data_IF_294965904704
#
_entry.id   IF_294965904704
#
_cell.length_a   1.000
_cell.length_b   1.000
_cell.length_c   1.000
_cell.angle_alpha   90.00
_cell.angle_beta   90.00
_cell.angle_gamma   90.00
#
_symmetry.space_group_name_H-M   'P 1'
#
loop_
_entity.id
_entity.type
_entity.pdbx_description
1 polymer ?
#
# COMPACT_ATOMS: atom_id res chain seq x y z
N UNK A 1 -27.54 4.95 -2.30
CA UNK A 1 -26.71 5.38 -3.00
C UNK A 1 -26.26 3.95 -3.48
N UNK A 2 -26.49 4.24 -4.91
CA UNK A 2 -26.08 2.99 -6.07
C UNK A 2 -23.78 3.45 -6.05
N UNK A 3 -23.50 2.17 -5.71
CA UNK A 3 -22.15 2.37 -5.97
C UNK A 3 -21.86 3.05 -7.05
N UNK A 4 -20.49 3.99 -7.03
CA UNK A 4 -20.00 4.47 -8.67
C UNK A 4 -19.05 4.62 -8.09
N UNK A 5 -17.89 4.47 -9.33
CA UNK A 5 -16.52 4.61 -9.80
C UNK A 5 -16.29 6.01 -10.40
N UNK A 6 -15.77 7.05 -10.06
CA UNK A 6 -15.77 8.42 -10.82
C UNK A 6 -14.00 8.62 -10.93
N UNK A 7 -14.13 9.30 -12.04
CA UNK A 7 -12.50 10.16 -11.89
C UNK A 7 -12.77 11.09 -10.96
N UNK A 8 -11.59 11.81 -10.33
CA UNK A 8 -11.88 12.49 -8.78
C UNK A 8 -10.92 13.58 -9.46
N UNK A 9 -9.09 12.91 -9.48
CA UNK A 9 -8.95 14.22 -9.98
C UNK A 9 -7.72 13.57 -11.37
N UNK A 10 -7.77 14.61 -12.14
CA UNK A 10 -6.97 14.13 -13.59
C UNK A 10 -5.58 14.00 -13.39
N UNK A 11 -4.59 13.36 -14.42
CA UNK A 11 -3.59 12.54 -14.24
C UNK A 11 -2.76 13.50 -13.98
N UNK A 12 -1.62 13.56 -12.95
CA UNK A 12 -0.47 14.33 -12.37
C UNK A 12 0.48 13.63 -11.48
N UNK A 13 0.66 12.08 -11.26
CA UNK A 13 1.50 11.49 -10.96
C UNK A 13 1.90 10.89 -11.84
N UNK A 14 3.38 9.99 -11.66
CA UNK A 14 3.83 9.03 -12.54
C UNK A 14 3.44 7.64 -11.64
N UNK A 15 3.32 7.69 -10.28
CA UNK A 15 3.43 6.63 -9.63
C UNK A 15 2.72 6.90 -7.61
N UNK A 16 1.36 7.54 -7.88
CA UNK A 16 0.67 7.65 -6.86
C UNK A 16 0.41 6.06 -6.06
N UNK A 17 0.56 6.29 -4.66
CA UNK A 17 1.08 5.08 -3.60
C UNK A 17 1.13 5.72 -2.04
N UNK A 18 0.42 4.52 -1.25
CA UNK A 18 0.61 4.61 0.16
C UNK A 18 -0.40 5.98 0.75
N UNK A 19 -1.80 5.74 0.03
CA UNK A 19 -2.42 7.04 0.42
C UNK A 19 -3.56 7.18 1.83
N UNK A 20 -2.97 8.28 2.86
CA UNK A 20 -3.34 8.45 3.81
C UNK A 20 -4.36 9.77 4.02
N UNK A 21 -5.46 9.06 5.07
CA UNK A 21 -6.47 10.14 5.07
C UNK A 21 -6.39 10.98 6.15
N UNK A 22 -6.78 12.10 6.57
CA UNK A 22 -6.98 13.28 7.77
C UNK A 22 -8.00 13.61 7.79
N UNK A 23 -8.76 13.14 8.56
CA UNK A 23 -10.32 13.80 8.70
C UNK A 23 -10.15 15.22 9.44
N UNK A 24 -9.20 15.30 10.78
CA UNK A 24 -9.15 16.66 11.07
C UNK A 24 -8.94 17.98 10.51
N UNK A 25 -8.30 18.00 9.05
CA UNK A 25 -8.39 18.97 8.28
C UNK A 25 -8.93 18.65 6.90
N UNK A 26 -9.43 17.47 6.88
CA UNK A 26 -10.08 16.86 5.73
C UNK A 26 -9.14 16.63 4.30
N UNK A 27 -8.00 16.33 4.53
CA UNK A 27 -6.85 16.30 3.92
C UNK A 27 -6.18 14.44 3.39
N UNK A 28 -5.79 14.62 2.08
CA UNK A 28 -5.50 13.17 1.36
C UNK A 28 -3.90 12.88 1.54
N UNK A 29 -3.03 12.37 1.98
CA UNK A 29 -1.54 12.68 1.91
C UNK A 29 -1.65 11.64 1.07
N UNK A 30 -0.36 11.47 0.09
CA UNK A 30 -0.21 10.36 -1.15
C UNK A 30 1.68 10.50 -1.06
N UNK A 31 2.41 9.79 -1.73
CA UNK A 31 3.17 9.87 -2.63
C UNK A 31 3.20 9.86 -3.83
N UNK A 32 4.35 10.14 -4.91
CA UNK A 32 4.59 10.15 -5.94
C UNK A 32 6.09 9.68 -5.94
N UNK A 33 6.25 8.07 -6.20
CA UNK A 33 7.26 7.55 -5.86
C UNK A 33 8.22 7.93 -6.91
N UNK A 34 7.80 8.03 -8.04
CA UNK A 34 8.84 7.91 -9.40
C UNK A 34 9.21 9.33 -9.62
N UNK A 35 7.57 10.81 -8.88
CA UNK A 35 8.00 11.89 -8.98
C UNK A 35 8.84 12.55 -7.62
N UNK A 36 8.99 11.57 -6.48
CA UNK A 36 9.86 11.57 -5.69
C UNK A 36 9.36 12.74 -4.46
N UNK A 37 7.86 12.70 -4.16
CA UNK A 37 7.37 14.00 -3.39
C UNK A 37 6.23 13.27 -2.65
N UNK A 38 6.20 13.95 -1.13
CA UNK A 38 4.70 13.68 -0.72
C UNK A 38 3.59 14.77 -1.24
N UNK A 39 2.09 14.39 -1.88
CA UNK A 39 1.31 15.33 -2.04
C UNK A 39 0.27 15.49 -1.50
N UNK A 40 0.31 16.20 -0.37
CA UNK A 40 -1.34 16.89 0.80
C UNK A 40 -2.06 17.64 -0.71
N UNK A 41 -3.26 17.06 -0.44
CA UNK A 41 -4.56 17.45 -1.45
C UNK A 41 -6.08 17.67 -0.41
N UNK A 42 -6.21 18.66 -0.41
CA UNK A 42 -7.79 19.40 0.65
C UNK A 42 -8.78 18.73 -0.39
N UNK A 43 -9.63 18.23 0.59
CA UNK A 43 -10.12 17.59 -0.59
C UNK A 43 -11.90 18.53 -0.60
N UNK A 44 -11.59 19.65 0.23
CA UNK A 44 -12.77 20.66 0.22
C UNK A 44 -12.63 21.70 -1.17
N UNK A 45 -11.46 21.98 -1.16
CA UNK A 45 -11.38 23.17 -2.65
C UNK A 45 -10.38 22.44 -3.38
N UNK A 46 -9.92 21.21 -3.19
CA UNK A 46 -8.69 20.38 -4.48
C UNK A 46 -7.23 21.32 -4.30
N UNK A 47 -7.32 21.99 -3.28
CA UNK A 47 -5.99 22.81 -3.41
C UNK A 47 -4.56 21.74 -2.95
N UNK A 48 -3.45 22.05 -3.61
CA UNK A 48 -2.46 20.80 -3.79
C UNK A 48 -1.39 21.57 -3.04
N UNK A 49 -0.58 20.99 -1.82
CA UNK A 49 0.69 20.87 -1.55
C UNK A 49 1.28 20.07 -1.84
N UNK A 50 2.44 20.46 -1.83
CA UNK A 50 3.91 19.38 -2.02
C UNK A 50 4.97 19.53 -1.24
N UNK A 51 5.89 17.99 -0.88
CA UNK A 51 6.81 18.17 -0.28
C UNK A 51 7.62 17.66 -1.15
N UNK A 52 9.38 18.17 -1.43
CA UNK A 52 9.78 17.47 -2.42
C UNK A 52 10.45 16.43 -2.08
N UNK A 53 11.12 14.73 -1.53
CA UNK A 53 11.80 13.97 -1.07
C UNK A 53 13.40 14.04 -1.94
N UNK A 54 14.06 14.09 -0.93
CA UNK A 54 15.25 13.75 -1.31
C UNK A 54 15.75 12.29 -2.16
N UNK A 55 15.19 11.55 -2.31
CA UNK A 55 14.21 9.91 -2.60
C UNK A 55 13.30 9.23 -2.64
N UNK A 56 12.92 8.72 -3.41
CA UNK A 56 11.42 7.70 -4.02
C UNK A 56 11.15 7.52 -2.60
N UNK A 57 9.70 7.78 -2.40
CA UNK A 57 9.32 7.36 -0.92
C UNK A 57 8.19 6.42 -1.61
N UNK A 58 8.01 4.85 -0.94
CA UNK A 58 7.55 4.19 -1.40
C UNK A 58 5.86 3.73 0.08
N UNK A 59 6.06 4.34 0.96
CA UNK A 59 5.11 4.57 2.06
C UNK A 59 5.30 5.64 3.11
N UNK A 60 4.07 5.89 3.55
CA UNK A 60 3.53 7.29 3.99
C UNK A 60 3.13 6.70 5.65
N UNK A 61 3.41 7.45 6.72
CA UNK A 61 2.16 7.62 7.81
C UNK A 61 2.70 8.39 8.88
N UNK A 62 1.35 8.88 9.22
CA UNK A 62 1.53 10.17 10.18
C UNK A 62 2.25 9.40 11.51
N UNK A 63 2.72 10.37 12.26
CA UNK A 63 4.19 10.39 13.26
C UNK A 63 2.99 10.82 14.19
N UNK A 64 2.90 10.89 15.21
CA UNK A 64 2.52 10.85 16.68
C UNK A 64 2.63 12.59 17.19
N UNK A 65 4.33 12.98 16.55
CA UNK A 65 4.41 14.01 16.93
C UNK A 65 4.24 15.40 15.80
N UNK A 66 3.18 15.07 15.19
CA UNK A 66 3.73 15.75 13.70
C UNK A 66 4.35 15.44 12.80
N UNK A 67 3.92 15.69 11.17
CA UNK A 67 4.69 15.07 9.98
C UNK A 67 4.40 13.78 10.06
N UNK A 68 5.66 13.10 8.90
CA UNK A 68 5.03 12.13 9.11
C UNK A 68 6.65 11.05 8.87
N UNK A 69 6.46 9.59 9.51
CA UNK A 69 7.25 8.32 9.27
C UNK A 69 7.05 7.72 7.67
N UNK A 70 8.33 7.64 7.13
CA UNK A 70 8.22 6.92 5.38
C UNK A 70 9.20 5.74 5.67
N UNK A 71 8.97 5.46 4.78
CA UNK A 71 9.93 4.22 3.97
C UNK A 71 10.56 4.74 2.15
N UNK A 72 11.62 4.87 2.49
CA UNK A 72 12.29 5.24 1.08
C UNK A 72 12.61 3.86 0.57
N UNK A 73 13.39 3.54 -0.68
CA UNK A 73 14.18 2.02 -0.68
C UNK A 73 15.22 1.25 -0.18
N UNK A 74 15.65 2.56 0.74
CA UNK A 74 16.77 1.65 1.43
C UNK A 74 16.25 1.80 3.09
N UNK A 75 15.78 3.10 3.79
CA UNK A 75 15.61 3.50 5.04
C UNK A 75 14.22 3.87 4.97
N UNK A 76 14.85 3.75 6.84
CA UNK A 76 12.83 4.17 7.22
C UNK A 76 13.25 5.87 7.45
N UNK A 77 12.70 6.62 7.44
CA UNK A 77 12.67 8.12 7.87
C UNK A 77 11.85 8.74 8.36
N UNK A 78 12.18 10.32 8.97
CA UNK A 78 11.22 10.93 9.60
C UNK A 78 11.27 12.30 8.81
N UNK A 79 10.04 12.42 8.27
CA UNK A 79 9.91 13.85 7.61
C UNK A 79 8.99 14.98 8.08
N UNK A 80 9.60 15.83 9.05
CA UNK A 80 8.85 17.08 9.58
C UNK A 80 7.71 17.78 8.68
N UNK A 81 6.61 18.43 9.31
CA UNK A 81 6.05 19.71 8.82
C UNK A 81 6.69 20.68 8.09
N UNK A 82 7.57 21.27 8.26
CA UNK A 82 8.88 22.00 7.47
C UNK A 82 9.63 21.29 6.54
N UNK A 83 9.25 20.22 6.00
CA UNK A 83 9.76 19.06 5.27
C UNK A 83 11.11 18.69 5.74
N UNK A 84 11.64 18.33 7.12
CA UNK A 84 13.08 18.18 7.39
C UNK A 84 12.93 16.96 7.28
N UNK A 85 14.13 16.18 6.50
CA UNK A 85 14.20 14.66 6.25
C UNK A 85 15.25 14.20 7.05
N UNK A 86 15.23 13.16 8.28
CA UNK A 86 15.85 12.46 8.64
C UNK A 86 15.93 10.84 8.83
N UNK A 87 16.90 10.61 8.62
CA UNK A 87 17.41 8.88 8.14
C UNK A 87 17.24 8.57 9.62
N UNK A 88 16.20 7.69 9.45
CA UNK A 88 16.18 6.69 11.33
C UNK A 88 16.72 5.81 11.40
N UNK A 89 16.42 4.60 10.12
CA UNK A 89 17.29 3.59 9.88
C UNK A 89 17.44 3.19 8.70
N UNK A 90 18.87 2.88 8.47
CA UNK A 90 19.31 2.30 7.48
C UNK A 90 18.79 0.39 6.91
N UNK A 91 17.88 0.20 6.25
CA UNK A 91 17.39 -1.65 6.13
C UNK A 91 17.86 -1.90 5.20
N UNK A 92 18.20 -1.34 3.84
CA UNK A 92 18.77 -2.08 3.01
C UNK A 92 19.70 -1.63 2.26
N UNK A 93 20.99 -2.23 2.22
CA UNK A 93 22.37 -1.97 1.98
C UNK A 93 22.45 -1.79 0.35
N UNK A 94 22.42 -2.62 -0.22
CA UNK A 94 22.23 -2.48 -1.60
C UNK A 94 20.72 -2.89 -2.62
N UNK A 95 20.08 -1.28 -2.92
CA UNK A 95 18.97 -1.21 -3.73
C UNK A 95 18.79 -1.91 -4.37
N UNK A 96 19.78 -2.47 -5.15
CA UNK A 96 20.16 -3.31 -6.29
C UNK A 96 18.96 -4.83 -6.79
N UNK A 97 19.48 -5.17 -5.38
CA UNK A 97 19.15 -6.74 -4.77
C UNK A 97 17.79 -6.77 -3.82
N UNK A 98 17.61 -5.80 -2.81
CA UNK A 98 16.67 -5.57 -2.60
C UNK A 98 15.76 -4.54 -2.23
N UNK A 99 14.63 -3.54 -1.91
CA UNK A 99 14.16 -2.75 -1.74
C UNK A 99 13.12 -2.59 -0.76
N UNK A 100 13.28 -1.35 0.16
CA UNK A 100 11.31 -1.12 0.48
C UNK A 100 10.68 -1.13 -0.42
N UNK A 101 9.13 -1.25 -0.34
CA UNK A 101 8.10 -0.89 -0.96
C UNK A 101 6.72 -0.43 0.36
N UNK A 102 5.84 -1.25 0.46
CA UNK A 102 4.47 -1.00 1.04
C UNK A 102 4.88 -1.52 2.46
N UNK A 103 3.71 -0.88 3.39
CA UNK A 103 4.13 -0.92 4.71
C UNK A 103 2.26 -0.86 5.51
N UNK A 104 2.60 -0.60 6.97
CA UNK A 104 1.52 -0.22 7.55
C UNK A 104 1.80 0.39 8.88
N UNK A 105 1.30 0.59 9.93
CA UNK A 105 1.41 0.87 10.93
C UNK A 105 -0.07 -0.07 12.02
N UNK A 106 0.41 -0.62 13.03
CA UNK A 106 0.16 -1.65 13.69
C UNK A 106 -0.61 -0.96 15.08
N UNK A 107 -1.67 -1.35 15.75
CA UNK A 107 -2.43 -1.27 16.95
C UNK A 107 -1.36 -0.72 17.60
N UNK A 108 -0.04 -1.35 17.99
CA UNK A 108 0.86 -0.71 18.72
C UNK A 108 1.46 0.58 18.21
N UNK A 109 1.06 0.68 17.26
CA UNK A 109 1.75 2.30 16.33
C UNK A 109 3.59 2.05 16.13
N UNK A 110 3.44 0.70 16.11
CA UNK A 110 4.92 -0.02 15.50
C UNK A 110 4.97 0.32 14.06
N UNK A 111 5.84 0.04 13.10
CA UNK A 111 6.15 0.05 11.57
C UNK A 111 6.37 -1.12 11.20
N UNK A 112 4.95 -1.39 10.07
CA UNK A 112 5.75 -2.72 9.35
C UNK A 112 5.83 -2.22 8.00
N UNK A 113 6.76 -3.20 7.10
CA UNK A 113 7.32 -2.91 5.62
C UNK A 113 7.68 -3.99 4.86
N UNK A 114 7.14 -4.53 4.17
CA UNK A 114 7.47 -4.99 3.13
C UNK A 114 8.90 -4.67 1.89
N UNK A 115 9.65 -5.31 1.75
CA UNK A 115 10.47 -5.52 0.89
C UNK A 115 10.17 -6.17 -0.34
N UNK A 116 10.99 -5.95 -1.49
CA UNK A 116 11.33 -6.71 -3.00
C UNK A 116 12.25 -7.09 -3.26
N UNK A 117 12.92 -8.17 -3.61
CA UNK A 117 13.38 -9.18 -4.06
C UNK A 117 13.72 -9.06 -5.55
N UNK A 118 14.69 -7.58 -5.59
CA UNK A 118 14.86 -7.09 -7.14
C UNK A 118 15.24 -8.14 -7.88
N UNK A 119 15.85 -9.36 -7.55
CA UNK A 119 16.44 -10.39 -8.44
C UNK A 119 15.53 -11.38 -8.73
N UNK A 120 14.28 -11.86 -8.13
CA UNK A 120 13.14 -12.75 -7.97
C UNK A 120 12.22 -11.96 -8.89
N UNK A 121 11.65 -10.88 -8.44
CA UNK A 121 11.00 -9.88 -9.71
C UNK A 121 10.84 -9.74 -11.04
N UNK A 122 12.85 -10.13 -11.28
CA UNK A 122 12.89 -10.22 -12.91
C UNK A 122 12.83 -11.48 -13.42
N UNK A 123 12.18 -12.71 -12.42
CA UNK A 123 11.67 -14.26 -13.56
C UNK A 123 10.45 -14.33 -13.79
N UNK A 124 10.58 -14.92 -14.87
CA UNK A 124 9.22 -14.76 -15.55
C UNK A 124 8.70 -15.96 -14.65
N UNK A 125 6.96 -15.09 -14.46
CA UNK A 125 5.90 -15.75 -13.77
C UNK A 125 5.90 -16.52 -14.81
N UNK A 126 5.67 -17.59 -15.91
CA UNK A 126 5.76 -18.46 -16.91
C UNK A 126 6.11 -19.71 -16.71
N UNK A 127 7.34 -19.85 -15.94
CA UNK A 127 8.05 -20.89 -15.63
C UNK A 127 8.11 -21.20 -14.13
N UNK A 128 7.90 -22.78 -14.14
CA UNK A 128 8.34 -23.74 -12.91
C UNK A 128 9.75 -22.97 -11.73
N UNK A 129 10.08 -22.32 -12.37
CA UNK A 129 11.54 -21.33 -11.96
C UNK A 129 10.35 -20.52 -10.80
N UNK A 130 9.52 -19.33 -11.08
CA UNK A 130 9.26 -18.79 -10.04
C UNK A 130 8.52 -19.50 -8.52
N UNK A 131 7.68 -20.99 -8.94
CA UNK A 131 7.60 -21.56 -7.50
C UNK A 131 8.97 -22.38 -6.87
N UNK A 132 10.03 -22.83 -7.58
CA UNK A 132 11.71 -22.45 -7.09
C UNK A 132 12.40 -21.64 -6.11
N UNK A 133 11.98 -20.14 -6.95
CA UNK A 133 12.99 -19.50 -5.98
C UNK A 133 12.34 -18.87 -4.75
N UNK A 134 12.73 -19.28 -4.11
CA UNK A 134 12.63 -18.28 -2.36
C UNK A 134 12.84 -17.08 -2.67
N UNK A 135 12.19 -16.52 -2.80
CA UNK A 135 11.60 -14.88 -2.85
C UNK A 135 12.71 -14.48 -1.64
N UNK A 136 13.57 -13.31 -1.82
CA UNK A 136 14.45 -12.96 -0.36
C UNK A 136 13.85 -11.45 0.19
N UNK A 137 13.12 -11.13 -0.46
CA UNK A 137 12.13 -10.08 0.39
C UNK A 137 11.89 -10.51 1.64
N UNK A 138 11.24 -9.63 2.52
CA UNK A 138 11.19 -10.14 3.91
C UNK A 138 9.97 -8.79 4.68
N UNK A 139 9.35 -9.45 5.44
CA UNK A 139 8.68 -8.23 6.52
C UNK A 139 9.53 -7.55 7.56
N UNK A 140 10.22 -6.45 7.50
CA UNK A 140 10.11 -5.69 8.93
C UNK A 140 9.44 -4.84 9.90
N UNK A 141 9.63 -4.80 11.29
CA UNK A 141 8.97 -4.60 11.49
C UNK A 141 9.83 -3.54 12.67
N UNK A 142 9.71 -1.89 13.08
CA UNK A 142 10.42 -1.09 13.35
C UNK A 142 9.95 -0.28 14.83
N UNK A 143 10.41 -0.82 15.89
CA UNK A 143 9.73 -0.25 17.30
C UNK A 143 10.00 1.15 17.64
N UNK A 144 9.22 1.35 18.73
CA UNK A 144 9.27 2.91 18.94
C UNK A 144 10.40 3.25 19.93
N UNK A 145 11.65 2.64 19.69
CA UNK A 145 12.43 2.74 20.74
C UNK A 145 13.75 2.36 19.59
N UNK A 146 13.32 2.75 18.14
CA UNK A 146 14.58 2.28 17.41
C UNK A 146 14.74 1.14 16.60
N UNK A 147 14.67 0.25 16.93
CA UNK A 147 14.81 -1.34 16.97
C UNK A 147 14.12 -1.53 15.97
N UNK A 148 15.14 -2.43 15.19
CA UNK A 148 14.45 -3.35 13.71
C UNK A 148 14.38 -4.45 13.64
N UNK A 149 13.38 -5.53 13.64
CA UNK A 149 13.24 -6.49 13.91
C UNK A 149 12.89 -7.18 12.49
N UNK A 150 13.00 -8.27 12.06
CA UNK A 150 12.79 -9.21 10.31
C UNK A 150 11.44 -10.56 11.58
N UNK A 151 10.44 -10.18 11.39
CA UNK A 151 9.37 -11.29 11.71
C UNK A 151 8.59 -12.44 10.70
N UNK A 152 9.24 -11.71 9.77
CA UNK A 152 9.38 -12.58 7.87
C UNK A 152 10.78 -12.37 7.74
N UNK A 153 11.46 -13.36 7.88
CA UNK A 153 12.44 -13.28 7.18
C UNK A 153 12.75 -14.30 5.60
N UNK A 154 12.74 -13.31 4.54
CA UNK A 154 12.77 -14.41 3.19
C UNK A 154 11.06 -14.57 3.62
N UNK A 155 11.57 -15.71 2.31
CA UNK A 155 9.87 -15.60 1.95
C UNK A 155 8.99 -14.88 0.72
N UNK A 156 9.03 -13.29 0.72
CA UNK A 156 8.69 -12.64 -0.08
C UNK A 156 9.28 -12.11 -1.17
N UNK A 157 8.40 -11.68 -2.65
CA UNK A 157 9.53 -11.41 -3.73
C UNK A 157 8.93 -9.85 -3.95
N UNK A 158 7.37 -9.84 -3.89
CA UNK A 158 7.38 -8.35 -3.97
C UNK A 158 6.68 -7.92 -3.22
N UNK A 159 6.91 -7.63 -1.84
CA UNK A 159 6.05 -7.09 -0.69
C UNK A 159 5.25 -5.82 -1.16
N UNK A 160 4.15 -6.22 -0.47
CA UNK A 160 3.19 -4.62 -1.00
C UNK A 160 2.06 -4.85 0.24
N UNK A 161 0.82 -4.05 0.00
CA UNK A 161 -0.05 -4.14 0.34
C UNK A 161 -0.01 -4.57 2.01
N UNK A 162 -0.03 -3.82 3.49
CA UNK A 162 -0.33 -4.34 4.48
C UNK A 162 -1.17 -4.17 5.29
N UNK A 163 -1.89 -4.49 5.88
CA UNK A 163 -2.87 -4.44 6.61
C UNK A 163 -3.48 -5.38 7.68
N UNK A 164 -3.93 -5.08 9.49
CA UNK A 164 -4.56 -5.91 10.14
C UNK A 164 -6.26 -6.08 9.94
N UNK A 165 -6.85 -7.09 10.62
CA UNK A 165 -7.79 -7.67 10.57
C UNK A 165 -9.09 -6.49 12.15
N UNK A 166 -9.98 -6.01 11.84
CA UNK A 166 -10.85 -5.12 12.78
C UNK A 166 -10.19 -5.78 14.36
N UNK A 167 -10.31 -6.56 14.42
CA UNK A 167 -10.16 -6.95 16.53
C UNK A 167 -8.13 -7.42 16.32
N UNK A 168 -7.47 -7.18 15.11
CA UNK A 168 -5.76 -6.94 15.30
C UNK A 168 -5.60 -8.78 15.59
N UNK A 169 -6.09 -9.49 14.94
CA UNK A 169 -5.67 -10.72 15.58
C UNK A 169 -4.59 -11.50 14.04
N UNK A 170 -5.24 -10.80 12.83
CA UNK A 170 -4.80 -11.17 11.67
C UNK A 170 -3.96 -9.95 11.31
N UNK A 171 -2.15 -10.36 10.73
CA UNK A 171 -2.00 -9.52 9.55
C UNK A 171 -2.09 -9.96 8.31
N UNK A 172 -2.75 -9.31 7.20
CA UNK A 172 -2.79 -9.78 5.98
C UNK A 172 -1.84 -8.80 5.35
N UNK A 173 -0.96 -9.50 4.08
CA UNK A 173 0.29 -9.37 3.30
C UNK A 173 -0.19 -9.81 2.05
N UNK A 174 0.14 -8.48 1.03
CA UNK A 174 0.12 -8.89 -0.57
C UNK A 174 1.53 -9.38 -0.92
N UNK A 175 1.78 -10.45 -1.50
CA UNK A 175 2.88 -10.51 -2.36
C UNK A 175 2.79 -10.41 -4.08
N UNK A 176 2.88 -9.24 -4.42
CA UNK A 176 2.63 -8.59 -6.11
C UNK A 176 2.77 -9.84 -6.96
N UNK A 177 3.98 -10.31 -6.96
CA UNK A 177 4.64 -11.18 -8.04
C UNK A 177 3.96 -12.64 -7.60
N UNK A 178 4.08 -13.03 -6.60
CA UNK A 178 3.11 -14.21 -6.53
C UNK A 178 1.69 -14.07 -6.44
N UNK A 179 0.87 -12.72 -6.52
CA UNK A 179 -0.02 -12.78 -6.86
C UNK A 179 -1.22 -13.40 -6.04
N UNK A 180 -0.80 -13.54 -4.71
CA UNK A 180 -1.37 -13.61 -3.38
C UNK A 180 -1.77 -12.27 -2.61
N UNK A 181 -2.54 -13.08 -1.61
CA UNK A 181 -2.53 -12.46 -0.40
C UNK A 181 -2.22 -13.62 1.29
N UNK A 182 -1.04 -13.30 2.26
CA UNK A 182 -0.95 -14.12 3.07
C UNK A 182 -1.95 -13.28 4.01
N UNK A 183 -2.05 -14.45 4.84
CA UNK A 183 -2.54 -14.31 6.28
C UNK A 183 -1.30 -14.97 7.37
N UNK A 184 -1.47 -13.94 8.22
CA UNK A 184 -0.76 -14.20 9.22
C UNK A 184 -1.80 -14.30 10.69
N UNK A 185 -1.74 -14.72 11.87
CA UNK A 185 -1.91 -14.62 13.16
C UNK A 185 -1.38 -13.94 14.04
N UNK A 186 -1.29 -12.42 14.25
CA UNK A 186 -1.00 -11.68 14.38
C UNK A 186 -0.96 -11.43 16.35
N UNK A 187 -0.37 -11.37 17.21
CA UNK A 187 -0.29 -11.36 18.71
C UNK A 187 0.53 -9.77 18.55
N UNK A 188 -0.66 -8.67 18.78
CA UNK A 188 -0.48 -7.28 18.62
C UNK A 188 0.05 -6.95 20.21
N UNK A 189 0.66 -7.85 21.46
CA UNK A 189 1.40 -7.35 21.86
C UNK A 189 2.58 -7.61 22.09
N UNK A 190 2.66 -8.79 21.31
CA UNK A 190 3.99 -9.13 21.04
C UNK A 190 4.83 -8.70 19.96
N UNK A 191 3.97 -8.40 19.25
CA UNK A 191 4.62 -7.66 17.66
C UNK A 191 4.66 -8.51 16.73
N UNK A 192 3.94 -10.05 17.22
CA UNK A 192 4.50 -11.40 16.51
C UNK A 192 3.52 -11.77 15.52
N UNK A 193 3.99 -12.42 14.53
CA UNK A 193 3.00 -13.16 13.31
C UNK A 193 3.51 -14.11 13.18
N UNK A 194 2.76 -15.54 12.96
CA UNK A 194 3.17 -16.80 12.93
C UNK A 194 1.49 -17.57 11.95
N UNK A 195 1.86 -18.65 11.43
CA UNK A 195 0.97 -19.57 11.43
C UNK A 195 0.36 -18.99 9.60
N UNK A 196 1.86 -18.81 9.02
CA UNK A 196 1.09 -18.37 7.38
C UNK A 196 0.35 -19.00 6.76
N UNK A 197 -0.67 -18.42 6.11
CA UNK A 197 -1.58 -19.25 5.06
C UNK A 197 -2.50 -18.18 3.76
N UNK A 198 -2.27 -18.93 2.89
CA UNK A 198 -2.37 -17.64 1.57
C UNK A 198 -4.72 -17.67 2.35
N UNK A 199 -5.01 -16.58 1.62
CA UNK A 199 -6.20 -15.68 2.06
C UNK A 199 -6.60 -15.92 0.48
N UNK A 200 -5.79 -15.39 -0.31
CA UNK A 200 -6.45 -15.48 -1.88
C UNK A 200 -5.00 -15.55 -2.56
N UNK A 201 -5.51 -16.33 -3.87
CA UNK A 201 -4.14 -16.92 -4.80
C UNK A 201 -5.34 -16.26 -5.91
N UNK A 202 -4.73 -15.56 -6.55
CA UNK A 202 -5.06 -14.99 -8.33
C UNK A 202 -3.78 -15.92 -8.72
N UNK A 203 -4.77 -15.69 -10.43
CA UNK A 203 -4.24 -16.04 -11.03
C UNK A 203 -3.39 -14.95 -12.38
N UNK A 204 -1.74 -15.41 -12.67
CA UNK A 204 -1.01 -14.44 -13.05
C UNK A 204 -1.32 -13.78 -14.40
N UNK A 205 -2.37 -14.01 -15.13
CA UNK A 205 -2.94 -13.32 -16.16
C UNK A 205 -3.97 -11.85 -15.66
N UNK A 206 -3.81 -11.84 -14.68
CA UNK A 206 -5.02 -11.05 -14.51
C UNK A 206 -4.44 -9.85 -13.76
N UNK A 207 -3.69 -9.48 -13.57
CA UNK A 207 -2.95 -8.10 -13.15
C UNK A 207 -2.43 -8.88 -11.56
N UNK A 208 -1.66 -7.82 -11.15
CA UNK A 208 -1.34 -8.39 -10.08
C UNK A 208 -2.08 -7.42 -8.59
N UNK A 209 -1.97 -8.11 -7.49
CA UNK A 209 -2.57 -7.52 -6.43
C UNK A 209 -1.43 -6.53 -6.14
N UNK A 210 -1.76 -4.82 -5.92
CA UNK A 210 -0.80 -4.05 -5.57
C UNK A 210 -1.02 -4.02 -3.71
N UNK A 211 -1.74 -2.54 -3.32
CA UNK A 211 -2.42 -2.28 -2.23
C UNK A 211 -3.11 -3.04 -1.51
N UNK A 212 -3.42 -2.47 -0.43
CA UNK A 212 -4.31 -3.85 0.46
C UNK A 212 -5.52 -3.05 1.78
N UNK A 213 -6.07 -2.60 1.72
CA UNK A 213 -7.18 -2.47 3.07
C UNK A 213 -8.16 -3.37 3.41
N UNK A 214 -8.32 -3.28 4.84
CA UNK A 214 -9.33 -3.95 5.20
C UNK A 214 -10.81 -2.92 5.47
N UNK A 215 -12.09 -3.31 5.41
CA UNK A 215 -13.22 -2.75 6.11
C UNK A 215 -13.19 -3.11 7.18
N UNK A 216 -14.63 -2.66 8.47
CA UNK A 216 -14.72 -2.54 9.32
C UNK A 216 -15.64 -3.86 9.13
N UNK A 217 -16.00 -4.87 7.88
CA UNK A 217 -16.50 -5.90 8.20
C UNK A 217 -15.36 -7.36 8.12
N UNK A 218 -13.92 -6.69 8.06
CA UNK A 218 -12.97 -7.59 7.68
C UNK A 218 -12.91 -7.99 6.23
N UNK A 219 -13.58 -7.06 5.45
CA UNK A 219 -13.41 -7.37 3.55
C UNK A 219 -12.37 -6.80 3.33
N UNK A 220 -11.29 -7.66 2.58
CA UNK A 220 -10.17 -7.30 2.33
C UNK A 220 -10.52 -6.34 0.65
N UNK A 221 -9.55 -5.39 0.19
CA UNK A 221 -9.74 -4.07 -0.92
C UNK A 221 -8.51 -4.94 -1.56
N UNK A 222 -8.44 -5.18 -2.49
CA UNK A 222 -6.86 -4.94 -3.01
C UNK A 222 -6.96 -4.09 -4.93
N UNK A 223 -5.99 -3.73 -4.80
CA UNK A 223 -5.77 -2.77 -6.42
C UNK A 223 -5.25 -3.19 -7.33
N UNK A 224 -5.72 -3.62 -8.33
CA UNK A 224 -4.72 -4.70 -9.25
C UNK A 224 -4.03 -3.55 -10.19
N UNK A 225 -2.57 -3.62 -9.91
CA UNK A 225 -1.52 -3.41 -11.12
C UNK A 225 -2.20 -4.18 -12.56
N UNK A 226 -1.91 -3.57 -13.41
CA UNK A 226 -2.13 -4.06 -15.07
C UNK A 226 -3.47 -4.74 -14.95
N UNK A 227 -4.62 -4.59 -14.11
CA UNK A 227 -5.62 -5.45 -14.04
C UNK A 227 -6.82 -4.41 -14.16
N UNK A 228 -6.59 -2.99 -14.03
CA UNK A 228 -7.32 -1.71 -13.89
C UNK A 228 -8.58 -1.68 -13.09
N UNK A 229 -8.76 -2.45 -12.02
CA UNK A 229 -9.78 -2.59 -11.28
C UNK A 229 -8.80 -2.45 -9.59
N UNK A 230 -10.39 -2.41 -8.95
CA UNK A 230 -10.64 -2.60 -7.11
C UNK A 230 -10.98 -4.08 -6.84
N UNK A 231 -10.63 -4.59 -6.10
CA UNK A 231 -11.12 -6.14 -6.18
C UNK A 231 -11.47 -6.34 -4.45
N UNK A 232 -12.89 -6.34 -4.24
CA UNK A 232 -13.20 -6.56 -2.52
C UNK A 232 -12.99 -8.22 -2.51
N UNK A 233 -12.62 -8.64 -1.33
CA UNK A 233 -12.64 -10.20 -1.10
C UNK A 233 -13.15 -10.58 0.24
N UNK A 234 -13.86 -11.34 0.63
CA UNK A 234 -14.49 -11.97 1.95
C UNK A 234 -12.91 -12.08 2.53
N UNK A 235 -12.45 -11.08 3.46
CA UNK A 235 -11.31 -11.79 4.54
C UNK A 235 -10.97 -13.18 5.13
N UNK A 236 -12.66 -13.83 5.22
CA UNK A 236 -12.35 -14.97 6.05
C UNK A 236 -12.28 -16.08 5.05
N UNK A 237 -13.08 -15.64 3.32
CA UNK A 237 -13.11 -17.25 2.23
C UNK A 237 -12.41 -16.91 1.51
N UNK A 238 -11.66 -15.63 1.28
CA UNK A 238 -11.29 -15.22 0.40
C UNK A 238 -11.77 -14.75 -1.16
N UNK A 239 -13.28 -15.15 -1.06
CA UNK A 239 -14.11 -15.03 -2.56
C UNK A 239 -13.94 -13.70 -2.80
N UNK A 240 -14.03 -13.73 -4.31
CA UNK A 240 -14.36 -11.93 -4.60
C UNK A 240 -15.81 -11.93 -3.90
N UNK A 241 -16.34 -10.44 -3.41
CA UNK A 241 -17.78 -10.15 -2.81
C UNK A 241 -17.56 -9.02 -4.43
N UNK A 242 -16.87 -8.52 -5.07
CA UNK A 242 -17.40 -7.44 -5.47
C UNK A 242 -15.88 -6.80 -6.18
N UNK A 243 -16.25 -6.08 -7.54
CA UNK A 243 -15.06 -5.74 -8.55
C UNK A 243 -15.46 -4.14 -9.17
N UNK A 244 -14.56 -3.25 -8.89
CA UNK A 244 -14.54 -2.18 -9.85
C UNK A 244 -13.78 -1.74 -10.70
N UNK A 245 -14.27 -1.49 -11.89
CA UNK A 245 -13.53 -1.14 -12.57
C UNK A 245 -13.48 0.57 -13.14
N UNK A 246 -11.91 0.26 -13.36
CA UNK A 246 -11.46 1.74 -13.22
C UNK A 246 -10.86 2.44 -14.89
N UNK A 247 -10.95 3.53 -14.87
CA UNK A 247 -10.28 3.93 -16.10
C UNK A 247 -9.11 4.44 -16.18
N UNK A 248 -7.69 3.12 -15.48
CA UNK A 248 -6.68 3.23 -15.57
C UNK A 248 -6.17 1.82 -15.63
N UNK A 249 -4.95 1.79 -16.27
CA UNK A 249 -4.32 0.24 -16.15
C UNK A 249 -4.13 -0.27 -15.04
N UNK A 250 -3.24 0.83 -13.89
CA UNK A 250 -2.47 0.31 -12.96
C UNK A 250 -2.81 1.14 -11.95
N UNK A 251 -4.28 0.40 -11.29
CA UNK A 251 -4.97 1.00 -9.97
C UNK A 251 -3.56 0.18 -8.45
N UNK A 252 -3.21 1.12 -7.90
CA UNK A 252 -2.15 0.95 -7.21
C UNK A 252 -2.73 0.93 -5.35
N UNK A 253 -3.09 1.53 -5.18
CA UNK A 253 -3.82 1.94 -3.21
C UNK A 253 -5.22 2.88 -3.42
N UNK A 254 -5.28 2.39 -1.93
CA UNK A 254 -6.68 3.32 -1.59
C UNK A 254 -6.66 3.90 -0.22
N UNK A 255 -7.23 4.87 0.10
CA UNK A 255 -7.56 5.39 1.10
C UNK A 255 -9.21 5.09 1.52
N UNK A 256 -9.93 5.25 2.90
CA UNK A 256 -10.68 5.41 2.97
C UNK A 256 -11.31 6.60 3.83
N UNK A 257 -12.17 7.56 2.86
CA UNK A 257 -12.14 9.46 2.91
C UNK A 257 -13.81 9.22 3.42
N UNK A 258 -13.56 10.51 4.05
CA UNK A 258 -15.14 11.39 4.37
C UNK A 258 -15.58 10.87 5.44
N UNK A 259 -16.50 11.37 6.11
CA UNK A 259 -17.13 11.51 7.50
C UNK A 259 -17.78 9.52 7.58
N UNK A 260 -17.53 9.30 8.13
CA UNK A 260 -17.71 7.64 8.79
C UNK A 260 -16.70 6.68 7.72
N UNK A 261 -15.84 7.58 6.73
CA UNK A 261 -15.00 6.22 6.23
C UNK A 261 -16.04 5.40 5.04
N UNK A 262 -16.88 5.97 4.40
CA UNK A 262 -17.39 5.18 3.17
C UNK A 262 -17.23 5.29 1.84
N UNK A 263 -16.51 6.54 1.09
CA UNK A 263 -15.96 6.45 0.21
C UNK A 263 -14.60 6.09 0.31
N UNK A 264 -14.01 5.22 -0.86
CA UNK A 264 -12.85 5.09 -1.15
C UNK A 264 -12.12 5.86 -1.92
N UNK A 265 -11.35 6.50 -1.81
CA UNK A 265 -10.01 7.07 -3.02
C UNK A 265 -9.11 6.66 -3.37
N UNK A 266 -8.83 6.16 -4.69
CA UNK A 266 -8.10 5.43 -5.44
C UNK A 266 -6.55 5.97 -5.86
N UNK A 267 -5.14 5.73 -5.68
CA UNK A 267 -4.81 5.92 -6.23
C UNK A 267 -4.55 5.09 -7.52
N UNK A 268 -3.48 5.88 -8.63
CA UNK A 268 -3.52 4.68 -9.80
C UNK A 268 -1.67 5.60 -10.33
N UNK A 269 -0.73 4.68 -11.23
CA UNK A 269 0.09 4.90 -11.93
C UNK A 269 -0.11 5.61 -13.29
N UNK A 270 0.63 6.41 -14.33
CA UNK A 270 0.99 5.98 -15.23
C UNK A 270 0.96 4.80 -15.72
N UNK A 271 0.77 4.62 -17.02
CA UNK A 271 1.26 3.40 -18.13
C UNK A 271 2.86 4.15 -18.93
N UNK A 272 3.40 3.26 -19.02
CA UNK A 272 4.67 3.51 -19.35
C UNK A 272 5.01 2.73 -20.79
N UNK A 273 6.28 3.12 -21.46
CA UNK A 273 6.20 2.68 -22.78
C UNK A 273 6.75 0.62 -23.00
N UNK A 274 6.82 0.02 -22.01
CA UNK A 274 6.10 -1.61 -21.74
C UNK A 274 4.40 -1.83 -22.14
N UNK A 275 4.19 -1.07 -21.45
CA UNK A 275 2.46 -1.11 -21.24
C UNK A 275 1.77 0.05 -21.85
N UNK A 276 2.41 0.65 -23.06
CA UNK A 276 1.53 2.44 -23.36
C UNK A 276 0.39 2.52 -23.42
N UNK A 277 0.00 3.40 -22.80
CA UNK A 277 -1.62 3.89 -22.35
C UNK A 277 -2.47 3.86 -23.58
N UNK A 278 -3.96 3.32 -23.76
CA UNK A 278 -5.11 3.36 -24.68
C UNK A 278 -5.66 4.87 -24.66
N UNK A 279 -5.88 5.49 -25.34
CA UNK A 279 -6.53 6.90 -25.84
C UNK A 279 -7.81 6.91 -24.74
N UNK A 280 -7.42 8.16 -23.92
CA UNK A 280 -8.40 8.06 -22.64
C UNK A 280 -8.23 7.56 -21.36
N UNK A 281 -7.44 7.19 -21.40
CA UNK A 281 -6.59 6.34 -20.13
C UNK A 281 -5.88 7.53 -19.33
N UNK A 282 -6.55 7.54 -17.82
CA UNK A 282 -6.29 8.69 -16.90
C UNK A 282 -5.89 7.96 -15.98
N UNK A 283 -4.94 7.03 -15.81
CA UNK A 283 -3.59 6.54 -15.09
C UNK A 283 -2.65 7.44 -14.87
N UNK A 284 -2.09 7.61 -13.35
CA UNK A 284 -1.59 8.91 -12.91
C UNK A 284 -2.73 9.78 -12.33
N UNK A 285 -3.81 9.64 -12.11
CA UNK A 285 -4.93 10.26 -11.82
C UNK A 285 -5.48 9.62 -10.64
N UNK A 286 -6.44 10.38 -9.33
CA UNK A 286 -7.26 9.77 -8.51
C UNK A 286 -8.47 9.47 -9.03
N UNK A 287 -9.35 7.98 -8.32
CA UNK A 287 -10.59 7.83 -8.36
C UNK A 287 -11.34 7.95 -7.35
N UNK A 288 -12.44 8.25 -7.17
CA UNK A 288 -13.27 8.06 -5.73
C UNK A 288 -14.32 6.85 -6.41
N UNK A 289 -14.26 5.84 -5.14
CA UNK A 289 -15.89 4.65 -5.02
C UNK A 289 -16.51 5.47 -4.34
N UNK A 290 -17.22 5.60 -4.65
CA UNK A 290 -18.75 6.53 -3.66
C UNK A 290 -20.03 5.27 -3.15
N UNK A 291 -20.75 5.52 -1.97
CA UNK A 291 -21.30 4.65 -1.94
C UNK A 291 -21.71 3.70 -1.17
N UNK A 292 -20.08 3.27 -1.19
CA UNK A 292 -19.50 1.64 -0.53
C UNK A 292 -20.90 1.28 0.65
N UNK A 293 -21.12 0.20 0.72
CA UNK A 293 -21.58 -0.91 1.89
C UNK A 293 -21.32 -0.91 2.66
N UNK A 294 -19.98 -0.51 2.49
CA UNK A 294 -18.85 -0.68 4.25
C UNK A 294 -18.45 0.70 4.39
N UNK A 295 -17.65 0.65 5.38
CA UNK A 295 -16.99 1.77 5.84
C UNK A 295 -15.70 0.82 6.57
N UNK A 296 -14.56 1.98 6.22
CA UNK A 296 -13.12 1.99 6.55
C UNK A 296 -13.27 2.17 7.93
N UNK A 297 -11.61 1.31 8.25
CA UNK A 297 -11.05 1.99 9.55
C UNK A 297 -10.22 3.17 9.19
N UNK A 298 -9.84 3.86 10.56
CA UNK A 298 -8.98 5.14 10.57
C UNK A 298 -7.79 4.37 10.57
N UNK A 299 -6.36 5.10 9.78
CA UNK A 299 -5.17 4.37 9.83
C UNK A 299 -4.61 4.86 11.34
N UNK A 300 -3.52 3.66 11.66
CA UNK A 300 -2.77 4.44 12.87
C UNK A 300 -2.13 4.93 13.12
N UNK A 301 -1.32 5.92 13.99
CA UNK A 301 0.08 6.65 13.76
C UNK A 301 1.15 6.02 13.97
N UNK A 302 1.93 6.51 14.08
CA UNK A 302 3.72 5.82 14.12
C UNK A 302 3.83 5.99 15.63
N UNK A 303 3.98 5.50 16.74
CA UNK A 303 4.38 6.38 17.94
C UNK A 303 3.51 6.46 18.76
N UNK A 304 2.50 5.99 18.99
CA UNK A 304 1.41 6.06 19.82
C UNK A 304 1.00 5.01 21.03
#
# INVERSE_FOLDING_TARGET
>A
MAERVRAFIAPHTQLAESPVYREADNTLHYVDVLGQRITILNLSDLHRCTIDCPEPVTFLAFHKDGGYIVCSFSSIVRVSDDGTWRIMMRVVEDTTIERLNDGGIDSQGRLWVGSIDRVGETIPKLSGETTNHQGKGSIYRYELDGTLSIPQDGGVIAGNGLCWSPDNRTMYHVDSYRNCIWAYAFDAAAGTIRNRTIVVQRRVDEGEADGLLVDRSGNLYTFIWEGGCVLRYSGTTGEILQKWDLNATRVTHGAWIGPEYTNLLVTTAKSDDELPAWEGEEGGGLFCITGCKSAGLRKKLFGV
#
